data_IF_908614451617
#
_entry.id   IF_908614451617
#
_cell.length_a   1.000
_cell.length_b   1.000
_cell.length_c   1.000
_cell.angle_alpha   90.00
_cell.angle_beta   90.00
_cell.angle_gamma   90.00
#
_symmetry.space_group_name_H-M   'P 1'
#
loop_
_entity.id
_entity.type
_entity.pdbx_description
1 polymer ?
#
# COMPACT_ATOMS: atom_id res chain seq x y z
N UNK A 1 -7.82 6.80 -14.45
CA UNK A 1 -8.52 5.75 -12.98
C UNK A 1 -7.57 6.34 -11.85
N UNK A 2 -6.61 5.51 -11.53
CA UNK A 2 -5.80 5.53 -10.35
C UNK A 2 -5.55 7.29 -9.65
N UNK A 3 -4.48 7.91 -10.66
CA UNK A 3 -3.82 9.36 -10.83
C UNK A 3 -4.72 10.36 -10.66
N UNK A 4 -6.15 10.36 -11.84
CA UNK A 4 -7.13 11.24 -11.46
C UNK A 4 -7.74 10.99 -10.27
N UNK A 5 -7.98 9.93 -9.53
CA UNK A 5 -8.82 10.02 -8.20
C UNK A 5 -7.88 10.46 -7.69
N UNK A 6 -6.61 10.11 -7.01
CA UNK A 6 -5.63 11.28 -6.10
C UNK A 6 -5.71 12.12 -6.56
N UNK A 7 -5.66 13.00 -7.66
CA UNK A 7 -5.85 14.30 -8.07
C UNK A 7 -6.83 14.91 -7.21
N UNK A 8 -8.40 14.00 -7.77
CA UNK A 8 -10.07 14.81 -7.15
C UNK A 8 -9.38 14.89 -5.65
N UNK A 9 -9.13 14.13 -4.84
CA UNK A 9 -8.71 14.11 -3.51
C UNK A 9 -7.71 15.21 -2.85
N UNK A 10 -6.58 15.68 -3.95
CA UNK A 10 -5.58 16.38 -3.34
C UNK A 10 -4.28 15.84 -2.63
N UNK A 11 -4.12 14.21 -3.39
CA UNK A 11 -3.47 13.73 -2.97
C UNK A 11 -1.88 13.23 -3.97
N UNK A 12 -0.61 13.87 -3.51
CA UNK A 12 -0.33 13.79 -4.10
C UNK A 12 0.79 12.53 -4.84
N UNK A 13 0.98 11.74 -6.03
CA UNK A 13 1.61 10.41 -6.12
C UNK A 13 2.93 11.02 -6.03
N UNK A 14 3.44 10.02 -5.01
CA UNK A 14 5.12 10.04 -4.82
C UNK A 14 6.15 8.99 -5.27
N UNK A 15 6.95 9.05 -6.01
CA UNK A 15 7.59 7.85 -6.56
C UNK A 15 8.54 7.86 -5.77
N UNK A 16 8.82 6.80 -5.27
CA UNK A 16 9.94 5.79 -4.35
C UNK A 16 10.79 5.03 -5.69
N UNK A 17 12.03 6.48 -6.67
CA UNK A 17 12.82 5.50 -7.35
C UNK A 17 13.81 6.73 -7.59
N UNK A 18 15.16 6.01 -7.69
CA UNK A 18 16.22 6.06 -8.55
C UNK A 18 15.84 7.14 -9.55
N UNK A 19 16.20 8.21 -9.69
CA UNK A 19 15.37 9.06 -10.92
C UNK A 19 15.89 10.58 -11.03
N UNK A 20 16.43 11.29 -12.09
CA UNK A 20 17.44 12.33 -12.65
C UNK A 20 16.47 13.68 -11.72
N UNK A 21 14.84 13.70 -11.52
CA UNK A 21 14.21 14.41 -11.06
C UNK A 21 13.98 14.13 -9.04
N UNK A 22 14.55 12.96 -8.56
CA UNK A 22 14.31 12.33 -7.52
C UNK A 22 15.18 13.29 -6.46
N UNK A 23 14.32 13.88 -5.58
CA UNK A 23 14.95 14.33 -4.18
C UNK A 23 15.67 13.49 -2.85
N UNK A 24 16.32 13.46 -2.24
CA UNK A 24 16.56 12.78 -0.98
C UNK A 24 15.76 12.76 -0.05
N UNK A 25 15.39 11.75 0.66
CA UNK A 25 14.52 11.40 1.43
C UNK A 25 14.32 12.62 2.27
N UNK A 26 15.74 13.12 3.15
CA UNK A 26 15.75 13.97 4.05
C UNK A 26 15.11 15.52 3.74
N UNK A 27 15.18 15.36 2.58
CA UNK A 27 15.21 17.44 2.35
C UNK A 27 13.91 17.03 1.47
N UNK A 28 13.14 16.11 0.95
CA UNK A 28 11.82 15.96 0.71
C UNK A 28 11.06 17.30 1.23
N UNK A 29 10.42 18.07 0.53
CA UNK A 29 9.25 19.33 1.06
C UNK A 29 8.12 18.36 0.67
N UNK A 30 7.73 17.15 1.61
CA UNK A 30 6.61 16.53 1.74
C UNK A 30 4.81 17.65 1.71
N UNK A 31 3.89 17.28 0.70
CA UNK A 31 3.03 18.60 0.35
C UNK A 31 1.75 17.69 0.83
N UNK A 32 0.90 17.82 1.89
CA UNK A 32 -0.32 16.97 2.66
C UNK A 32 -0.47 15.74 2.18
N UNK A 33 -1.99 15.09 2.24
CA UNK A 33 -1.74 13.99 1.68
C UNK A 33 -0.89 13.20 0.54
N UNK A 34 -0.35 12.01 1.03
CA UNK A 34 0.60 11.74 -0.25
C UNK A 34 0.55 9.92 -0.08
N UNK A 35 0.10 9.33 -1.13
CA UNK A 35 0.41 8.22 -1.91
C UNK A 35 1.79 7.91 -2.50
N UNK A 36 2.78 6.53 -1.94
CA UNK A 36 3.73 6.57 -2.40
C UNK A 36 3.64 5.04 -3.85
N UNK A 37 4.15 5.59 -4.62
CA UNK A 37 4.60 4.12 -5.53
C UNK A 37 5.62 3.52 -5.53
N UNK A 38 5.74 2.78 -4.80
CA UNK A 38 7.30 2.46 -5.24
C UNK A 38 8.04 1.84 -7.14
N UNK A 39 9.30 1.36 -6.84
CA UNK A 39 9.30 0.79 -8.43
C UNK A 39 9.30 -0.81 -7.79
N UNK A 40 9.00 -1.82 -8.62
CA UNK A 40 9.05 -3.01 -8.82
C UNK A 40 10.61 -3.42 -8.53
N UNK A 41 10.46 -5.19 -7.91
CA UNK A 41 12.44 -4.83 -7.35
C UNK A 41 12.53 -5.70 -8.68
N UNK A 42 13.92 -5.20 -9.19
CA UNK A 42 14.73 -5.55 -9.98
C UNK A 42 14.54 -4.76 -11.68
N UNK A 43 13.44 -4.38 -11.75
CA UNK A 43 12.94 -3.73 -12.94
C UNK A 43 12.64 -1.96 -12.51
N UNK A 44 12.30 -1.24 -11.42
CA UNK A 44 12.00 -0.38 -11.00
C UNK A 44 10.99 0.09 -11.52
N UNK A 45 10.24 1.63 -11.74
CA UNK A 45 9.60 1.75 -12.40
C UNK A 45 9.25 1.68 -13.76
N UNK A 46 8.30 1.80 -14.68
CA UNK A 46 8.11 2.29 -15.91
C UNK A 46 7.87 3.77 -16.04
N UNK A 47 8.25 3.58 -17.40
CA UNK A 47 7.98 5.01 -18.14
C UNK A 47 6.36 5.87 -17.62
N UNK A 48 5.80 4.79 -18.40
CA UNK A 48 4.44 5.32 -17.44
C UNK A 48 3.86 5.38 -16.11
N UNK A 49 4.02 5.04 -15.39
CA UNK A 49 4.49 4.88 -13.49
C UNK A 49 5.21 5.93 -13.55
N UNK A 50 6.42 6.88 -13.75
CA UNK A 50 7.21 7.81 -13.70
C UNK A 50 6.45 8.87 -14.42
N UNK A 51 5.56 9.04 -15.64
CA UNK A 51 4.92 10.11 -16.17
C UNK A 51 3.61 10.38 -15.14
N UNK A 52 2.85 9.39 -14.35
CA UNK A 52 1.91 9.17 -13.93
C UNK A 52 2.32 10.02 -12.38
N UNK A 53 3.78 10.16 -11.48
CA UNK A 53 4.19 10.47 -10.19
C UNK A 53 4.23 11.92 -10.75
N UNK A 54 3.54 12.86 -9.37
CA UNK A 54 4.27 14.35 -9.40
C UNK A 54 5.30 14.87 -8.71
N UNK A 55 5.94 13.95 -8.00
CA UNK A 55 7.58 14.15 -7.27
C UNK A 55 8.32 12.79 -7.27
N UNK A 56 9.34 12.72 -7.01
CA UNK A 56 10.21 11.51 -6.71
C UNK A 56 11.17 11.94 -5.42
N UNK A 57 11.52 10.39 -4.61
CA UNK A 57 12.31 10.68 -3.87
C UNK A 57 13.27 9.49 -3.76
N UNK A 58 14.14 9.21 -3.36
CA UNK A 58 15.30 8.53 -3.33
C UNK A 58 16.03 8.66 -1.49
N UNK A 59 16.69 7.23 -1.10
CA UNK A 59 17.14 7.20 -0.13
C UNK A 59 18.80 7.75 -0.22
N UNK A 60 19.54 8.12 0.03
CA UNK A 60 20.84 8.62 -0.22
C UNK A 60 21.44 7.12 -0.10
N UNK A 61 22.70 6.69 -0.96
CA UNK A 61 23.36 5.47 -0.65
C UNK A 61 24.74 5.98 -0.45
N UNK A 62 25.39 5.56 0.10
CA UNK A 62 26.79 5.58 0.26
C UNK A 62 27.78 4.71 -0.11
N UNK A 63 27.75 3.68 -0.84
CA UNK A 63 28.20 2.39 -0.97
C UNK A 63 28.37 2.46 -2.55
N UNK A 64 29.59 1.33 -3.07
CA UNK A 64 29.75 1.14 -3.91
C UNK A 64 29.21 -0.80 -4.26
N UNK A 65 29.01 -1.29 -2.98
CA UNK A 65 28.51 -2.72 -2.91
C UNK A 65 26.89 -3.65 -3.69
N UNK A 66 26.26 -2.47 -3.52
CA UNK A 66 24.68 -2.76 -3.92
C UNK A 66 24.18 -0.84 -4.51
N UNK A 67 23.26 -1.83 -5.75
CA UNK A 67 22.77 -0.54 -6.43
C UNK A 67 21.15 -0.04 -6.13
N UNK A 68 20.66 -0.88 -5.48
CA UNK A 68 19.61 -0.11 -4.64
C UNK A 68 19.61 -0.96 -2.88
N UNK A 69 18.30 -0.69 -2.50
CA UNK A 69 17.76 -1.42 -1.16
C UNK A 69 16.77 -2.14 -1.65
N UNK A 70 16.09 -3.25 -1.10
CA UNK A 70 15.37 -3.91 -1.22
C UNK A 70 14.12 -2.92 -1.11
N UNK A 71 12.73 -3.48 -1.91
CA UNK A 71 11.82 -2.16 -1.86
C UNK A 71 10.92 -2.20 -0.43
N UNK A 72 10.96 -2.65 -0.10
CA UNK A 72 10.19 -2.68 1.18
C UNK A 72 10.91 -1.75 2.09
N UNK A 73 12.17 -2.54 1.88
CA UNK A 73 13.20 -1.19 3.45
C UNK A 73 13.06 -0.25 2.93
N UNK A 74 12.98 0.45 1.27
CA UNK A 74 13.04 1.91 0.45
C UNK A 74 11.96 2.17 1.18
N UNK A 75 10.43 1.69 1.04
CA UNK A 75 9.24 1.93 1.73
C UNK A 75 8.84 2.79 2.68
N UNK A 76 9.74 1.48 3.52
CA UNK A 76 9.35 1.68 5.21
C UNK A 76 10.58 2.96 5.18
N UNK A 77 11.39 3.01 5.04
CA UNK A 77 12.25 4.24 5.03
C UNK A 77 11.79 5.70 4.88
N UNK A 78 10.87 5.81 3.53
CA UNK A 78 10.09 6.77 3.67
C UNK A 78 8.94 6.82 3.86
N UNK A 79 8.16 6.00 4.22
CA UNK A 79 7.54 6.13 5.54
C UNK A 79 7.74 7.03 6.29
N UNK A 80 8.74 6.52 7.36
CA UNK A 80 9.06 7.21 8.37
C UNK A 80 9.58 8.76 8.41
N UNK A 81 10.48 8.78 7.85
CA UNK A 81 10.63 10.10 7.12
C UNK A 81 9.76 10.82 6.95
N UNK A 82 8.65 10.28 6.35
CA UNK A 82 6.79 11.54 5.75
C UNK A 82 6.49 11.60 7.37
N UNK A 83 6.59 10.55 8.34
CA UNK A 83 5.64 10.51 9.56
C UNK A 83 6.47 11.59 10.21
N UNK A 84 7.49 11.16 10.11
CA UNK A 84 8.36 12.75 10.92
C UNK A 84 8.23 14.23 10.73
N UNK A 85 8.38 14.21 9.12
CA UNK A 85 7.91 15.19 8.65
C UNK A 85 6.51 15.90 8.70
N UNK A 86 5.32 15.16 8.70
CA UNK A 86 4.20 15.30 8.72
C UNK A 86 3.63 15.80 10.40
N UNK A 87 4.51 15.42 11.19
CA UNK A 87 4.59 15.81 12.36
C UNK A 87 3.34 14.55 13.45
N UNK A 88 3.19 12.99 12.49
CA UNK A 88 2.26 12.04 13.22
C UNK A 88 2.98 11.64 14.35
N UNK A 89 1.29 11.56 15.53
CA UNK A 89 1.41 11.30 16.36
C UNK A 89 2.05 9.73 17.09
N UNK A 90 3.08 9.95 17.70
CA UNK A 90 3.70 8.65 17.99
C UNK A 90 2.90 7.35 18.83
N UNK A 91 2.33 6.23 18.49
CA UNK A 91 1.88 5.04 19.15
C UNK A 91 2.87 5.23 20.04
N UNK A 92 1.45 4.72 21.51
CA UNK A 92 2.19 4.28 22.87
C UNK A 92 2.82 3.08 22.75
N UNK A 93 3.93 3.28 23.54
CA UNK A 93 4.64 1.88 23.85
C UNK A 93 4.21 1.46 25.15
N UNK A 94 4.47 -0.11 24.67
CA UNK A 94 4.15 -0.70 26.17
C UNK A 94 5.10 -2.28 26.12
N UNK A 95 6.51 -2.04 27.35
CA UNK A 95 7.36 -2.47 27.10
C UNK A 95 8.20 -2.74 25.95
N UNK A 96 8.08 -4.07 25.79
CA UNK A 96 8.72 -3.63 24.26
C UNK A 96 8.34 -3.76 22.84
N UNK A 97 7.00 -3.39 23.00
CA UNK A 97 5.76 -3.59 22.06
C UNK A 97 5.28 -2.18 21.62
N UNK A 98 4.44 -1.67 20.52
CA UNK A 98 3.39 -0.66 20.51
C UNK A 98 2.15 -1.14 20.99
N UNK A 99 1.52 -0.25 21.66
CA UNK A 99 -0.16 -0.47 22.30
C UNK A 99 -0.83 -0.36 20.69
N UNK A 100 -1.61 -1.54 20.51
CA UNK A 100 -2.62 -1.75 19.08
C UNK A 100 -3.68 -1.90 19.84
N UNK A 101 -4.88 -1.33 19.08
CA UNK A 101 -5.88 -1.84 19.13
C UNK A 101 -6.52 -2.92 19.19
N UNK A 102 -7.83 -3.54 20.08
CA UNK A 102 -7.71 -4.40 19.72
C UNK A 102 -8.36 -4.84 18.45
N UNK A 103 -7.91 -6.21 17.55
CA UNK A 103 -8.47 -5.78 16.66
C UNK A 103 -9.96 -6.70 16.37
N UNK A 104 -10.61 -6.39 15.57
CA UNK A 104 -12.47 -6.90 15.67
C UNK A 104 -12.08 -8.73 15.89
N UNK A 105 -12.56 -8.92 16.63
CA UNK A 105 -13.13 -10.67 16.45
C UNK A 105 -14.22 -11.01 15.53
N UNK A 106 -13.89 -12.33 14.27
CA UNK A 106 -14.46 -13.12 14.54
C UNK A 106 -16.11 -13.03 13.95
N UNK A 107 -16.47 -13.05 15.34
CA UNK A 107 -18.11 -12.43 15.82
C UNK A 107 -18.60 -11.52 15.40
N UNK A 108 -17.83 -10.36 15.89
CA UNK A 108 -17.95 -8.94 15.84
C UNK A 108 -18.09 -8.51 14.23
N UNK A 109 -16.95 -8.92 13.26
CA UNK A 109 -16.85 -8.99 12.04
C UNK A 109 -18.14 -9.57 11.28
N UNK A 110 -19.10 -10.50 11.43
CA UNK A 110 -19.77 -11.41 10.97
C UNK A 110 -21.51 -10.56 11.53
N UNK A 111 -21.21 -9.87 12.86
CA UNK A 111 -22.86 -9.30 13.66
C UNK A 111 -22.74 -8.09 12.71
N UNK A 112 -21.57 -7.23 12.49
CA UNK A 112 -21.33 -5.92 12.28
C UNK A 112 -20.47 -5.36 11.46
N UNK A 113 -20.51 -6.39 10.00
CA UNK A 113 -19.58 -6.31 9.00
C UNK A 113 -19.52 -4.75 8.54
N UNK A 114 -18.42 -3.91 8.19
CA UNK A 114 -18.06 -2.71 7.36
C UNK A 114 -19.05 -3.42 6.16
N UNK A 115 -19.28 -2.00 5.39
CA UNK A 115 -19.42 -2.48 3.79
C UNK A 115 -18.48 -3.25 2.89
N UNK A 116 -17.29 -3.00 3.01
CA UNK A 116 -16.60 -3.67 2.11
C UNK A 116 -16.33 -5.17 2.89
N UNK A 117 -16.43 -5.31 4.12
CA UNK A 117 -16.43 -6.74 4.49
C UNK A 117 -18.27 -7.56 4.20
N UNK A 118 -19.00 -6.95 4.21
CA UNK A 118 -20.54 -7.11 3.19
C UNK A 118 -20.33 -7.32 2.11
N UNK A 119 -19.88 -6.23 1.04
CA UNK A 119 -18.76 -7.19 -0.25
C UNK A 119 -18.60 -8.35 -0.67
N UNK A 120 -17.06 -8.81 0.33
CA UNK A 120 -16.33 -10.06 0.10
C UNK A 120 -17.26 -11.20 0.81
N UNK A 121 -18.11 -10.76 1.56
CA UNK A 121 -19.07 -12.00 2.16
C UNK A 121 -20.01 -12.58 1.32
N UNK A 122 -20.95 -11.64 0.69
CA UNK A 122 -21.81 -11.72 -0.63
C UNK A 122 -20.66 -12.47 -1.74
N UNK A 123 -19.97 -11.68 -2.24
CA UNK A 123 -18.77 -12.40 -3.08
C UNK A 123 -18.66 -13.59 -3.03
N UNK A 124 -18.40 -13.97 -1.65
CA UNK A 124 -18.16 -15.51 -1.41
C UNK A 124 -18.92 -16.20 -1.24
N UNK A 125 -20.54 -15.60 -0.57
CA UNK A 125 -21.37 -16.44 -0.89
C UNK A 125 -22.07 -17.08 -2.29
N UNK A 126 -22.15 -15.96 -3.38
CA UNK A 126 -21.77 -16.37 -4.96
C UNK A 126 -21.35 -16.95 -5.14
N UNK A 127 -19.75 -16.89 -5.16
CA UNK A 127 -19.02 -18.24 -5.53
C UNK A 127 -19.38 -19.51 -4.89
N UNK A 128 -19.71 -19.56 -3.99
CA UNK A 128 -20.18 -21.13 -3.42
C UNK A 128 -21.71 -21.28 -3.83
N UNK A 129 -22.63 -20.65 -4.39
CA UNK A 129 -23.23 -21.25 -4.62
C UNK A 129 -23.67 -21.63 -6.41
N UNK A 130 -22.75 -20.76 -7.09
CA UNK A 130 -21.89 -21.19 -8.29
C UNK A 130 -21.74 -22.57 -8.12
N UNK A 131 -20.96 -23.17 -7.61
CA UNK A 131 -20.05 -24.34 -7.31
C UNK A 131 -20.84 -25.23 -7.04
N UNK A 132 -21.48 -24.90 -5.97
CA UNK A 132 -22.81 -26.13 -5.88
C UNK A 132 -23.82 -26.59 -7.13
N UNK A 133 -24.08 -25.55 -7.74
CA UNK A 133 -24.70 -25.15 -9.27
C UNK A 133 -24.29 -26.20 -9.80
N UNK A 134 -22.80 -25.87 -10.42
CA UNK A 134 -21.85 -26.94 -11.16
C UNK A 134 -21.90 -28.42 -10.78
N UNK A 135 -21.38 -28.36 -9.25
CA UNK A 135 -21.61 -29.89 -8.79
C UNK A 135 -23.22 -30.33 -8.78
N UNK A 136 -24.18 -29.96 -8.73
CA UNK A 136 -25.60 -30.19 -9.38
C UNK A 136 -25.44 -30.56 -10.61
N UNK A 137 -24.94 -29.97 -11.66
CA UNK A 137 -25.27 -30.31 -13.43
C UNK A 137 -23.94 -31.18 -13.59
N UNK A 138 -23.28 -31.98 -12.60
CA UNK A 138 -22.46 -32.58 -13.34
C UNK A 138 -23.31 -34.03 -13.08
N UNK A 139 -22.86 -35.06 -14.34
CA UNK A 139 -23.78 -36.28 -14.42
C UNK A 139 -23.13 -37.24 -13.40
N UNK A 140 -24.13 -37.66 -12.50
CA UNK A 140 -23.03 -38.97 -11.66
C UNK A 140 -23.40 -40.46 -12.65
N UNK A 141 -21.68 -40.34 -13.37
CA UNK A 141 -21.77 -41.67 -14.16
C UNK A 141 -21.84 -42.83 -13.15
N UNK A 142 -23.20 -43.70 -13.74
CA UNK A 142 -23.13 -45.06 -12.96
C UNK A 142 -22.22 -46.08 -14.02
#
# INVERSE_FOLDING_TARGET
EAKEELQKRGITLCGVEIHSSSQPVQDMQWRGDTCFMLGNEGTGMTDKQIAACDQFTYIQQYTKATASLNVAIAGSIVLHHFALASGMPVAERKGQKFVTDEGRGKLDRYEHPTEYEQQVIEEKRRQRAAKRQKAADEPTHS
#
